data_IF_203131729013
#
_entry.id   IF_203131729013
#
_cell.length_a   1.000
_cell.length_b   1.000
_cell.length_c   1.000
_cell.angle_alpha   90.00
_cell.angle_beta   90.00
_cell.angle_gamma   90.00
#
_symmetry.space_group_name_H-M   'P 1'
#
loop_
_entity.id
_entity.type
_entity.pdbx_description
1 polymer ?
#
# COMPACT_ATOMS: atom_id res chain seq x y z
N UNK A 1 20.36 7.83 -15.91
CA UNK A 1 19.20 7.02 -15.60
C UNK A 1 19.26 7.19 -14.24
N UNK A 2 18.17 7.61 -13.71
CA UNK A 2 17.97 7.95 -12.18
C UNK A 2 17.85 6.31 -11.61
N UNK A 3 18.21 5.68 -10.22
CA UNK A 3 17.93 4.40 -9.96
C UNK A 3 17.00 4.28 -9.73
N UNK A 4 16.59 3.19 -9.68
CA UNK A 4 14.64 3.19 -9.47
C UNK A 4 14.60 3.16 -7.74
N UNK A 5 13.61 3.18 -7.28
CA UNK A 5 13.75 3.99 -5.66
C UNK A 5 13.15 2.27 -5.16
N UNK A 6 13.54 2.63 -4.08
CA UNK A 6 13.29 1.19 -3.03
C UNK A 6 12.15 0.40 -3.87
N UNK A 7 11.03 1.43 -3.36
CA UNK A 7 9.50 0.80 -4.21
C UNK A 7 9.63 -0.15 -5.06
N UNK A 8 10.44 0.76 -6.37
CA UNK A 8 10.15 0.53 -7.66
C UNK A 8 10.84 -0.79 -7.60
N UNK A 9 11.91 -1.32 -6.80
CA UNK A 9 12.95 -2.34 -6.73
C UNK A 9 11.87 -3.32 -6.65
N UNK A 10 11.09 -3.00 -5.35
CA UNK A 10 10.45 -4.25 -4.61
C UNK A 10 9.32 -4.57 -5.42
N UNK A 11 8.65 -3.49 -5.99
CA UNK A 11 7.35 -3.76 -6.92
C UNK A 11 7.57 -4.97 -8.38
N UNK A 12 9.58 -4.80 -8.66
CA UNK A 12 9.81 -5.66 -9.53
C UNK A 12 9.46 -6.93 -8.93
N UNK A 13 10.42 -6.88 -7.78
CA UNK A 13 10.18 -8.52 -6.86
C UNK A 13 8.89 -9.43 -6.76
N UNK A 14 8.25 -8.51 -6.20
CA UNK A 14 6.95 -8.78 -6.04
C UNK A 14 6.28 -9.67 -7.27
N UNK A 15 6.34 -8.18 -8.37
CA UNK A 15 5.62 -8.94 -9.86
C UNK A 15 6.16 -10.12 -10.46
N UNK A 16 7.53 -10.74 -10.00
CA UNK A 16 8.36 -11.42 -10.49
C UNK A 16 8.21 -12.10 -12.10
N UNK A 17 8.28 -11.07 -12.84
CA UNK A 17 8.13 -11.23 -14.34
C UNK A 17 6.54 -11.23 -14.80
N UNK A 18 5.34 -11.40 -14.24
CA UNK A 18 4.33 -11.78 -14.21
C UNK A 18 3.39 -10.17 -14.54
N UNK A 19 3.19 -10.24 -16.25
CA UNK A 19 2.65 -9.07 -16.99
C UNK A 19 1.75 -8.27 -16.25
N UNK A 20 1.99 -7.14 -16.12
CA UNK A 20 1.08 -5.95 -15.96
C UNK A 20 1.07 -5.89 -13.88
N UNK A 21 1.65 -6.83 -13.38
CA UNK A 21 1.71 -6.79 -11.77
C UNK A 21 2.52 -5.79 -11.13
N UNK A 22 3.75 -5.28 -11.86
CA UNK A 22 4.10 -3.97 -11.49
C UNK A 22 3.56 -2.75 -11.90
N UNK A 23 3.14 -2.39 -12.82
CA UNK A 23 2.00 -1.80 -13.34
C UNK A 23 1.10 -1.46 -12.09
N UNK A 24 -0.01 -2.49 -12.01
CA UNK A 24 -0.56 -2.55 -11.21
C UNK A 24 -0.36 -2.17 -9.41
N UNK A 25 0.65 -2.55 -8.84
CA UNK A 25 1.38 -2.42 -7.18
C UNK A 25 1.63 -0.83 -7.95
N UNK A 26 2.31 -0.27 -8.74
CA UNK A 26 2.44 1.14 -9.09
C UNK A 26 1.04 1.97 -8.70
N UNK A 27 0.13 1.74 -10.04
CA UNK A 27 -1.12 2.27 -10.26
C UNK A 27 -1.74 2.24 -8.55
N UNK A 28 -1.58 0.80 -7.88
CA UNK A 28 -2.64 0.85 -6.67
C UNK A 28 -1.97 1.91 -5.49
N UNK A 29 -0.76 2.09 -5.48
CA UNK A 29 -0.03 3.29 -4.60
C UNK A 29 -0.23 4.41 -4.72
N UNK A 30 -0.21 4.80 -6.32
CA UNK A 30 -1.27 6.09 -6.29
C UNK A 30 -2.53 6.57 -6.37
N UNK A 31 -3.65 5.36 -6.41
CA UNK A 31 -4.43 5.32 -5.71
C UNK A 31 -4.82 5.94 -4.41
N UNK A 32 -4.13 4.72 -3.34
CA UNK A 32 -3.67 5.05 -2.35
C UNK A 32 -3.64 6.32 -1.76
N UNK A 33 -2.80 7.16 -2.55
CA UNK A 33 -1.98 8.16 -2.11
C UNK A 33 -3.06 9.30 -2.82
N UNK A 34 -3.68 9.24 -3.64
CA UNK A 34 -5.03 9.97 -3.99
C UNK A 34 -5.45 10.12 -3.20
N UNK A 35 -6.29 8.79 -2.20
CA UNK A 35 -7.91 8.69 -1.60
C UNK A 35 -6.91 9.97 0.18
N UNK A 36 -5.87 9.11 0.47
CA UNK A 36 -5.12 10.16 1.54
C UNK A 36 -5.14 11.55 1.51
N UNK A 37 -4.53 11.95 0.13
CA UNK A 37 -5.23 13.79 -0.19
C UNK A 37 -6.26 13.92 0.07
N UNK A 38 -7.10 13.57 -0.50
CA UNK A 38 -8.64 13.68 0.18
C UNK A 38 -9.12 13.18 1.29
N UNK A 39 -9.35 12.37 1.91
CA UNK A 39 -9.80 11.54 3.21
C UNK A 39 -9.05 12.19 4.78
N UNK A 40 -7.47 12.38 4.37
CA UNK A 40 -7.02 12.21 5.73
C UNK A 40 -6.29 13.79 5.50
N UNK A 41 -5.67 14.29 4.58
CA UNK A 41 -5.18 15.55 4.35
C UNK A 41 -6.41 17.20 3.76
N UNK A 42 -7.46 16.51 3.66
CA UNK A 42 -8.43 17.27 3.31
C UNK A 42 -8.62 18.42 2.36
N UNK A 43 -7.85 18.07 1.35
CA UNK A 43 -7.74 18.70 -0.01
C UNK A 43 -8.98 18.27 -0.83
N UNK A 44 -10.23 18.68 -0.59
CA UNK A 44 -11.13 19.15 -0.93
C UNK A 44 -11.53 19.50 -2.17
N UNK A 45 -10.36 20.10 -2.87
CA UNK A 45 -10.76 20.30 -4.29
C UNK A 45 -11.03 19.93 -5.53
N UNK A 46 -11.88 20.17 -6.34
CA UNK A 46 -12.72 19.49 -7.39
C UNK A 46 -11.53 18.52 -7.78
N UNK A 47 -10.65 18.87 -8.44
CA UNK A 47 -9.34 17.99 -9.08
C UNK A 47 -8.67 16.96 -8.33
N UNK A 48 -8.75 17.36 -7.15
CA UNK A 48 -8.26 15.98 -5.72
C UNK A 48 -9.35 14.69 -6.37
N UNK A 49 -10.50 15.20 -6.26
CA UNK A 49 -11.94 14.44 -5.84
C UNK A 49 -11.57 13.57 -7.20
N UNK A 50 -11.50 14.85 -8.76
CA UNK A 50 -11.57 14.07 -9.77
C UNK A 50 -10.98 13.16 -9.91
N UNK A 51 -9.31 13.09 -9.39
CA UNK A 51 -8.05 12.52 -9.40
C UNK A 51 -8.57 10.98 -8.55
N UNK A 52 -9.14 10.88 -7.79
CA UNK A 52 -9.95 9.97 -6.94
C UNK A 52 -10.55 8.95 -7.82
N UNK A 53 -11.61 9.58 -8.05
CA UNK A 53 -12.23 8.77 -8.95
C UNK A 53 -11.65 8.41 -10.60
N UNK A 54 -10.80 8.70 -11.38
CA UNK A 54 -10.07 8.84 -12.47
C UNK A 54 -8.85 7.39 -12.06
N UNK A 55 -8.32 7.69 -10.94
CA UNK A 55 -7.51 6.22 -10.42
C UNK A 55 -8.22 4.86 -10.17
N UNK A 56 -9.70 5.67 -9.23
CA UNK A 56 -10.41 4.54 -9.39
C UNK A 56 -10.83 3.29 -10.74
N UNK A 57 -11.18 4.21 -11.40
CA UNK A 57 -11.68 3.67 -12.75
C UNK A 57 -10.34 3.21 -13.94
N UNK A 58 -9.02 3.40 -13.11
CA UNK A 58 -7.74 3.18 -14.07
C UNK A 58 -7.89 1.78 -13.15
N UNK A 59 -8.09 1.58 -11.54
CA UNK A 59 -7.68 0.31 -11.04
C UNK A 59 -8.53 -0.79 -11.04
N UNK A 60 -9.45 -0.31 -10.93
CA UNK A 60 -10.50 -1.47 -11.22
C UNK A 60 -11.01 -1.47 -12.79
N UNK A 61 -10.70 -0.94 -13.88
CA UNK A 61 -10.41 -1.74 -15.11
C UNK A 61 -8.85 -2.16 -15.52
N UNK A 62 -8.10 -1.84 -14.34
CA UNK A 62 -6.94 -2.47 -14.85
C UNK A 62 -6.52 -3.98 -15.13
N UNK A 63 -5.67 -4.49 -16.57
CA UNK A 63 -6.39 -6.03 -16.79
C UNK A 63 -5.84 -6.86 -15.88
N UNK A 64 -4.70 -6.47 -14.86
CA UNK A 64 -4.31 -7.03 -13.75
C UNK A 64 -5.00 -7.98 -12.81
N UNK A 65 -5.78 -6.24 -12.37
CA UNK A 65 -6.96 -6.73 -11.07
C UNK A 65 -7.87 -7.07 -12.11
N UNK A 66 -8.62 -7.07 -13.35
CA UNK A 66 -9.89 -8.01 -14.19
C UNK A 66 -9.68 -9.53 -13.79
N UNK A 67 -8.18 -9.80 -14.43
CA UNK A 67 -7.38 -11.38 -14.64
C UNK A 67 -7.89 -11.91 -13.28
N UNK A 68 -7.09 -10.97 -12.06
CA UNK A 68 -7.36 -12.27 -10.73
C UNK A 68 -8.38 -11.27 -9.96
N UNK A 69 -9.29 -11.04 -9.86
CA UNK A 69 -10.37 -10.20 -9.24
C UNK A 69 -10.77 -11.26 -8.50
N UNK A 70 -11.13 -12.29 -8.54
CA UNK A 70 -12.01 -13.20 -7.39
C UNK A 70 -10.74 -13.25 -6.18
N UNK A 71 -9.32 -13.01 -6.22
CA UNK A 71 -8.39 -13.18 -5.34
C UNK A 71 -8.12 -11.86 -4.74
N UNK A 72 -8.34 -10.67 -5.86
CA UNK A 72 -7.66 -9.47 -5.43
C UNK A 72 -9.37 -8.59 -4.81
N UNK A 73 -10.37 -8.69 -4.69
CA UNK A 73 -11.29 -8.02 -4.31
C UNK A 73 -11.45 -8.00 -2.83
N UNK A 74 -11.05 -8.99 -2.54
CA UNK A 74 -11.16 -9.81 -1.15
C UNK A 74 -10.17 -8.52 -0.03
N UNK A 75 -9.24 -8.37 -0.22
CA UNK A 75 -8.11 -8.12 0.18
C UNK A 75 -8.21 -5.95 -0.22
N UNK A 76 -8.82 -6.05 -1.40
CA UNK A 76 -9.05 -4.33 -1.73
C UNK A 76 -9.81 -4.16 -0.21
N UNK A 77 -11.08 -4.59 -0.21
CA UNK A 77 -12.30 -4.39 0.27
C UNK A 77 -11.67 -4.05 2.21
N UNK A 78 -11.02 -5.25 1.98
CA UNK A 78 -10.37 -5.15 3.68
C UNK A 78 -8.98 -4.09 3.94
N UNK A 79 -8.87 -3.68 3.09
CA UNK A 79 -7.55 -2.64 3.08
C UNK A 79 -8.44 -1.03 3.12
N UNK A 80 -9.47 -0.97 2.25
CA UNK A 80 -10.37 0.00 2.23
C UNK A 80 -10.64 0.36 3.73
N UNK A 81 -11.57 -0.60 4.43
CA UNK A 81 -12.15 -0.50 5.66
C UNK A 81 -11.47 -0.45 6.41
N UNK A 82 -9.89 -1.05 6.89
CA UNK A 82 -9.26 -1.13 8.10
C UNK A 82 -8.21 0.28 7.54
N UNK A 83 -7.93 0.72 6.81
CA UNK A 83 -7.54 2.15 5.88
C UNK A 83 -8.75 2.79 7.09
N UNK A 84 -9.78 3.18 6.25
CA UNK A 84 -10.77 3.88 6.64
C UNK A 84 -11.31 3.98 8.29
N UNK A 85 -11.09 2.79 9.02
CA UNK A 85 -10.67 3.07 10.32
C UNK A 85 -10.20 3.40 10.82
N UNK A 86 -8.77 3.35 10.21
CA UNK A 86 -7.61 4.38 10.64
C UNK A 86 -7.45 5.93 10.82
N UNK A 87 -8.43 6.53 10.04
CA UNK A 87 -8.48 7.76 9.38
C UNK A 87 -9.41 8.04 10.31
N UNK A 88 -10.32 7.20 10.90
CA UNK A 88 -11.10 7.97 12.27
C UNK A 88 -10.41 7.83 13.77
N UNK A 89 -9.83 6.80 13.88
CA UNK A 89 -9.35 6.15 15.36
C UNK A 89 -8.01 7.21 15.80
N UNK A 90 -7.25 7.74 14.43
CA UNK A 90 -6.51 8.80 14.67
C UNK A 90 -6.51 9.76 15.37
N UNK A 91 -8.11 10.46 14.98
CA UNK A 91 -8.94 11.43 15.55
C UNK A 91 -9.47 11.53 16.92
N UNK A 92 -9.77 9.99 17.57
CA UNK A 92 -10.26 9.81 19.20
C UNK A 92 -9.14 9.99 20.01
N UNK A 93 -9.41 10.31 21.22
CA UNK A 93 -9.12 10.69 22.30
C UNK A 93 -8.44 9.60 23.21
N UNK A 94 -8.70 8.91 22.69
CA UNK A 94 -8.00 7.39 23.33
C UNK A 94 -6.86 6.37 22.58
N UNK A 95 -5.46 6.64 23.31
CA UNK A 95 -4.11 6.51 23.08
C UNK A 95 -4.19 4.99 22.27
N UNK A 96 -4.80 4.06 22.93
CA UNK A 96 -4.64 2.89 22.38
C UNK A 96 -5.24 2.64 20.55
N UNK A 97 -6.44 3.58 20.83
CA UNK A 97 -6.44 3.57 19.08
C UNK A 97 -5.77 4.04 18.28
N UNK A 98 -5.12 5.47 18.48
CA UNK A 98 -4.09 6.09 17.89
C UNK A 98 -3.18 5.21 17.60
N UNK A 99 -2.66 4.35 18.60
CA UNK A 99 -1.66 3.62 18.12
C UNK A 99 -2.23 2.36 17.28
N UNK A 100 -3.03 1.83 17.55
CA UNK A 100 -4.21 0.97 16.22
C UNK A 100 -4.11 1.47 15.05
N UNK A 101 -4.53 2.73 14.84
CA UNK A 101 -4.45 3.91 13.92
C UNK A 101 -3.50 3.66 12.79
N UNK A 102 -2.08 3.82 13.20
CA UNK A 102 -0.80 3.71 12.51
C UNK A 102 -0.40 2.63 11.99
N UNK A 103 -1.38 1.41 12.93
CA UNK A 103 -1.28 -0.39 12.11
C UNK A 103 -1.75 -0.09 11.26
N UNK A 104 -3.37 0.33 11.35
CA UNK A 104 -4.63 -0.11 10.31
C UNK A 104 -4.16 0.63 8.67
N UNK A 105 -3.43 1.82 9.27
CA UNK A 105 -2.80 2.63 8.20
C UNK A 105 -2.19 1.79 6.88
N UNK A 106 -1.62 0.78 7.42
CA UNK A 106 -0.67 0.40 6.34
C UNK A 106 -1.14 -0.96 6.04
N UNK A 107 -2.67 -0.89 5.72
CA UNK A 107 -3.60 -2.18 5.71
C UNK A 107 -3.42 -2.59 3.93
N UNK A 108 -2.96 -1.16 3.31
CA UNK A 108 -2.56 -1.38 1.44
C UNK A 108 -1.75 -2.64 1.47
N UNK A 109 -1.07 -2.94 2.41
CA UNK A 109 -0.16 -4.17 2.18
C UNK A 109 -1.01 -5.63 1.77
N UNK A 110 -1.98 -5.57 2.46
CA UNK A 110 -2.69 -6.72 2.09
C UNK A 110 -3.11 -7.14 0.82
N UNK A 111 -3.32 -5.80 0.10
CA UNK A 111 -3.42 -6.00 -1.68
C UNK A 111 -2.25 -6.36 -2.16
N UNK A 112 -0.69 -5.73 -1.81
CA UNK A 112 0.63 -6.10 -1.78
C UNK A 112 0.61 -7.59 -1.64
N UNK A 113 0.47 -8.00 -0.69
CA UNK A 113 0.70 -9.24 -0.51
C UNK A 113 -0.14 -10.36 -1.20
N UNK A 114 -1.24 -9.91 -1.23
CA UNK A 114 -1.90 -10.62 -2.33
C UNK A 114 -1.73 -10.84 -3.56
N UNK A 115 -1.15 -9.65 -4.52
CA UNK A 115 -0.23 -9.48 -5.68
C UNK A 115 0.89 -10.44 -5.12
N UNK A 116 2.29 -10.85 -4.51
CA UNK A 116 3.09 -11.27 -3.42
C UNK A 116 2.63 -13.33 -3.88
N UNK A 117 1.33 -13.62 -3.91
CA UNK A 117 0.75 -15.02 -3.96
C UNK A 117 0.27 -15.27 -5.12
N UNK A 118 -0.32 -14.34 -5.80
CA UNK A 118 -0.36 -14.53 -7.59
C UNK A 118 0.43 -14.82 -8.13
N UNK A 119 1.53 -14.05 -8.00
CA UNK A 119 2.57 -13.70 -8.89
C UNK A 119 3.95 -15.34 -8.54
N UNK A 120 3.88 -15.18 -7.39
CA UNK A 120 5.00 -16.11 -6.60
C UNK A 120 4.34 -17.60 -5.57
N UNK A 121 3.14 -17.71 -5.37
CA UNK A 121 2.66 -18.45 -4.70
C UNK A 121 3.24 -18.20 -2.91
N UNK A 122 2.96 -19.01 -2.61
CA UNK A 122 3.21 -19.10 -0.70
C UNK A 122 4.52 -18.68 -0.45
N UNK A 123 5.78 -19.07 -1.23
CA UNK A 123 6.75 -18.73 -1.34
C UNK A 123 7.25 -17.20 -1.71
N UNK A 124 7.09 -16.65 -2.68
CA UNK A 124 6.52 -15.51 -3.11
C UNK A 124 6.39 -14.43 -1.97
N UNK A 125 5.02 -14.68 -1.68
CA UNK A 125 4.27 -13.73 -0.47
C UNK A 125 5.16 -14.08 0.74
N UNK A 126 5.78 -14.93 1.70
CA UNK A 126 6.95 -14.94 2.87
C UNK A 126 7.90 -14.29 2.43
N UNK A 127 8.40 -14.46 1.11
CA UNK A 127 9.63 -13.86 0.61
C UNK A 127 10.09 -12.23 1.12
N UNK A 128 8.69 -11.32 0.22
CA UNK A 128 8.17 -10.17 0.79
C UNK A 128 7.62 -9.21 1.95
N UNK A 129 7.03 -10.60 2.87
CA UNK A 129 6.28 -10.20 4.35
C UNK A 129 7.19 -8.90 5.17
N UNK A 130 8.47 -9.76 5.28
CA UNK A 130 9.02 -8.98 6.42
C UNK A 130 9.57 -7.96 5.69
N UNK A 131 10.47 -7.96 4.72
CA UNK A 131 10.94 -6.80 3.79
C UNK A 131 9.37 -5.25 4.08
N UNK A 132 8.77 -5.98 3.51
CA UNK A 132 7.49 -4.76 3.57
C UNK A 132 7.45 -4.33 4.91
N UNK A 133 6.51 -4.88 5.67
CA UNK A 133 6.38 -4.74 7.29
C UNK A 133 7.64 -3.59 7.81
N UNK A 134 9.29 -4.25 7.22
CA UNK A 134 10.29 -3.08 7.82
C UNK A 134 10.41 -2.05 7.21
N UNK A 135 10.18 -1.93 6.11
CA UNK A 135 9.59 -0.85 4.93
C UNK A 135 8.64 0.30 6.10
N UNK A 136 7.30 -0.29 5.81
CA UNK A 136 6.46 0.40 7.05
C UNK A 136 6.80 0.91 8.38
N UNK A 137 7.78 0.24 9.29
CA UNK A 137 8.46 0.28 10.40
C UNK A 137 9.57 1.53 10.29
N UNK A 138 10.12 1.49 9.07
CA UNK A 138 10.89 2.89 8.73
C UNK A 138 10.01 4.32 8.64
N UNK A 139 9.28 4.10 7.66
CA UNK A 139 8.72 5.07 7.72
C UNK A 139 7.98 5.64 8.76
N UNK A 140 7.36 4.81 10.04
CA UNK A 140 6.92 5.12 10.99
C UNK A 140 8.05 6.12 12.05
N UNK A 141 8.84 5.39 12.51
CA UNK A 141 10.22 5.71 12.79
C UNK A 141 10.38 6.75 12.30
N UNK A 142 10.52 7.55 11.46
CA UNK A 142 11.02 8.89 11.11
C UNK A 142 10.00 9.24 11.30
N UNK A 143 8.67 9.09 11.33
CA UNK A 143 7.36 10.03 11.26
C UNK A 143 7.35 10.72 12.47
N UNK A 144 7.59 9.76 13.60
CA UNK A 144 7.33 9.57 14.97
C UNK A 144 8.73 9.73 15.73
N UNK A 145 9.68 9.90 15.46
CA UNK A 145 11.45 10.33 15.45
C UNK A 145 11.62 9.14 16.49
N UNK A 146 11.34 7.85 16.32
CA UNK A 146 12.06 7.03 17.24
C UNK A 146 13.12 6.48 16.97
N UNK A 147 13.96 6.59 18.10
CA UNK A 147 15.37 6.24 17.73
C UNK A 147 16.18 4.80 17.54
N UNK A 148 17.18 4.85 16.68
CA UNK A 148 17.47 3.56 16.39
C UNK A 148 16.84 2.70 15.32
N UNK A 149 16.51 3.73 14.13
CA UNK A 149 16.33 3.46 13.13
C UNK A 149 17.09 2.03 12.23
N UNK A 150 16.87 1.27 11.75
CA UNK A 150 17.61 0.19 10.99
C UNK A 150 18.39 0.65 9.80
N UNK A 151 19.76 1.27 9.68
CA UNK A 151 20.24 1.39 8.43
C UNK A 151 19.60 0.63 7.14
N UNK A 152 19.10 1.39 5.90
CA UNK A 152 18.30 1.19 4.71
C UNK A 152 19.44 -0.08 4.01
N UNK A 153 19.29 -1.32 4.71
CA UNK A 153 19.97 -2.91 4.54
C UNK A 153 18.86 -3.56 3.58
N UNK A 154 18.35 -2.71 2.70
CA UNK A 154 17.20 -3.88 1.63
C UNK A 154 18.19 -4.74 0.88
N UNK A 155 17.70 -5.80 1.07
CA UNK A 155 17.65 -7.43 1.03
C UNK A 155 19.09 -7.19 -0.02
N UNK A 156 20.11 -8.06 0.66
CA UNK A 156 21.02 -8.48 -0.13
C UNK A 156 20.59 -10.27 -0.58
#
# INVERSE_FOLDING_TARGET
MKEPSAIQELNGIIANGVAGAEDFLRLWGCYLRAVDDVCDEQKWEPENILRVLMMACQFYSHPFYVRHVAKLQMPVLIATNLWTDSVRWEKEPEPWKRQWADVLRHSGNEVILAVAMICGGWEGMRRISAPLMAMCYVYHADKHGVPGTPERKLVS
#
